data_IF_600861122736
#
_entry.id   IF_600861122736
#
_cell.length_a   1.000
_cell.length_b   1.000
_cell.length_c   1.000
_cell.angle_alpha   90.00
_cell.angle_beta   90.00
_cell.angle_gamma   90.00
#
_symmetry.space_group_name_H-M   'P 1'
#
loop_
_entity.id
_entity.type
_entity.pdbx_description
1 polymer ?
#
# COMPACT_ATOMS: atom_id res chain seq x y z
N UNK A 1 -15.27 -23.71 -9.06
CA UNK A 1 -14.01 -22.74 -9.03
C UNK A 1 -14.29 -21.28 -8.99
N UNK A 2 -14.19 -20.53 -7.88
CA UNK A 2 -14.56 -19.06 -7.64
C UNK A 2 -13.70 -18.56 -9.03
N UNK A 3 -14.55 -17.83 -9.70
CA UNK A 3 -13.61 -16.45 -10.97
C UNK A 3 -12.73 -15.49 -9.67
N UNK A 4 -11.82 -15.94 -9.51
CA UNK A 4 -10.94 -14.39 -9.41
C UNK A 4 -10.82 -13.21 -9.89
N UNK A 5 -11.14 -12.41 -9.49
CA UNK A 5 -11.48 -10.76 -9.90
C UNK A 5 -10.00 -10.46 -9.80
N UNK A 6 -9.44 -9.19 -11.25
CA UNK A 6 -8.22 -8.42 -11.06
C UNK A 6 -8.67 -7.38 -11.16
N UNK A 7 -8.39 -6.13 -10.38
CA UNK A 7 -8.18 -4.66 -10.35
C UNK A 7 -6.68 -4.48 -10.44
N UNK A 8 -6.83 -2.60 -11.01
CA UNK A 8 -5.55 -2.80 -11.13
C UNK A 8 -5.68 -1.44 -10.66
N UNK A 9 -4.70 -0.55 -10.21
CA UNK A 9 -4.26 0.81 -9.97
C UNK A 9 -3.12 1.43 -10.15
N UNK A 10 -2.86 2.63 -11.11
CA UNK A 10 -1.56 2.97 -11.12
C UNK A 10 -1.35 4.50 -10.98
N UNK A 11 -0.34 4.90 -10.44
CA UNK A 11 -0.38 5.95 -9.38
C UNK A 11 1.53 6.43 -10.34
N UNK A 12 1.77 7.55 -9.58
CA UNK A 12 3.16 7.99 -9.35
C UNK A 12 3.57 8.81 -7.77
N UNK A 13 4.21 8.07 -7.28
CA UNK A 13 5.48 8.66 -6.34
C UNK A 13 5.83 9.63 -6.28
N UNK A 14 5.78 11.33 -6.26
CA UNK A 14 6.64 12.65 -6.52
C UNK A 14 7.23 13.37 -5.10
N UNK A 15 7.81 14.18 -5.76
CA UNK A 15 8.20 15.13 -4.32
C UNK A 15 7.48 15.58 -3.45
N UNK A 16 6.09 16.00 -4.63
CA UNK A 16 4.83 16.02 -3.52
C UNK A 16 3.44 15.53 -2.85
N UNK A 17 4.15 14.30 -2.98
CA UNK A 17 3.81 12.75 -2.41
C UNK A 17 3.91 13.49 -0.76
N UNK A 18 3.13 12.29 -0.06
CA UNK A 18 2.82 12.15 1.85
C UNK A 18 4.22 11.66 2.32
N UNK A 19 5.37 12.46 3.40
CA UNK A 19 6.24 11.67 3.60
C UNK A 19 5.89 10.40 4.92
N UNK A 20 6.73 9.63 4.91
CA UNK A 20 6.72 8.41 5.20
C UNK A 20 7.19 8.12 6.20
N UNK A 21 7.60 8.42 7.61
CA UNK A 21 8.36 8.12 8.82
C UNK A 21 8.95 6.51 9.24
N UNK A 22 9.43 6.04 7.72
CA UNK A 22 9.17 4.35 7.78
C UNK A 22 10.59 3.84 8.87
N UNK A 23 11.17 4.71 8.90
CA UNK A 23 12.32 3.85 10.17
C UNK A 23 12.52 4.48 11.09
N UNK A 24 11.48 5.37 11.42
CA UNK A 24 10.80 6.03 12.74
C UNK A 24 11.05 7.62 13.36
N UNK A 25 11.90 7.53 12.00
CA UNK A 25 12.61 8.94 12.05
C UNK A 25 12.17 9.50 10.77
N UNK A 26 11.49 10.96 11.01
CA UNK A 26 10.72 11.97 10.05
C UNK A 26 11.61 13.03 9.49
N UNK A 27 12.90 13.07 9.74
CA UNK A 27 13.94 13.59 10.12
C UNK A 27 15.52 13.90 9.22
N UNK A 28 15.75 12.62 8.98
CA UNK A 28 16.98 12.57 7.90
C UNK A 28 16.66 11.39 6.86
N UNK A 29 15.55 10.87 6.68
CA UNK A 29 15.18 10.25 5.21
C UNK A 29 13.64 10.46 5.07
N UNK A 30 13.74 10.97 3.27
CA UNK A 30 12.10 11.43 3.04
C UNK A 30 12.31 10.18 2.05
N UNK A 31 10.63 9.51 2.41
CA UNK A 31 9.82 8.23 1.60
C UNK A 31 8.70 9.05 1.78
N UNK A 32 8.48 8.80 0.28
CA UNK A 32 7.14 9.52 -0.71
C UNK A 32 6.52 8.33 -0.48
N UNK A 33 5.00 8.39 0.09
CA UNK A 33 4.56 7.59 0.05
C UNK A 33 2.96 8.14 -0.56
N UNK A 34 1.73 6.85 -1.12
CA UNK A 34 0.56 7.10 -1.35
C UNK A 34 -0.54 6.25 -0.69
N UNK A 35 -1.55 7.00 0.26
CA UNK A 35 -2.53 5.73 1.05
C UNK A 35 -3.47 5.96 0.56
N UNK A 36 -4.01 4.87 0.34
CA UNK A 36 -5.57 4.51 0.00
C UNK A 36 -6.38 4.08 0.83
N UNK A 37 -7.51 4.60 1.50
CA UNK A 37 -8.78 3.96 2.07
C UNK A 37 -9.59 2.94 0.91
N UNK A 38 -10.17 1.60 1.41
CA UNK A 38 -10.81 1.15 0.78
C UNK A 38 -11.57 0.17 2.06
N UNK A 39 -12.89 -0.56 1.51
CA UNK A 39 -13.31 -1.48 2.01
C UNK A 39 -13.50 -2.91 1.38
N UNK A 40 -14.02 -4.26 1.32
CA UNK A 40 -14.10 -5.18 0.44
C UNK A 40 -15.46 -5.46 0.85
N UNK A 41 -16.40 -5.83 -0.19
CA UNK A 41 -17.75 -6.58 -0.29
C UNK A 41 -17.85 -7.43 0.34
N UNK A 42 -17.00 -9.32 0.06
CA UNK A 42 -16.87 -10.02 0.79
C UNK A 42 -15.96 -10.53 1.71
N UNK A 43 -15.93 -11.32 2.61
CA UNK A 43 -14.73 -11.42 3.42
C UNK A 43 -13.79 -12.58 2.63
N UNK A 44 -12.57 -12.51 2.44
CA UNK A 44 -11.94 -13.72 1.85
C UNK A 44 -10.26 -13.11 2.14
N UNK A 45 -9.38 -13.86 1.02
CA UNK A 45 -7.85 -14.05 0.87
C UNK A 45 -8.12 -12.83 -0.18
N UNK A 46 -7.11 -11.71 -0.20
CA UNK A 46 -6.87 -10.58 -0.98
C UNK A 46 -5.33 -10.62 -1.34
N UNK A 47 -4.52 -10.31 -2.34
CA UNK A 47 -3.15 -10.72 -2.21
C UNK A 47 -3.12 -9.11 -3.39
N UNK A 48 -2.31 -7.93 -2.85
CA UNK A 48 -2.05 -7.19 -3.21
C UNK A 48 0.04 -7.19 -4.16
N UNK A 49 0.16 -6.41 -5.12
CA UNK A 49 1.13 -6.25 -5.94
C UNK A 49 1.45 -5.39 -6.64
N UNK A 50 2.56 -4.89 -6.39
CA UNK A 50 3.61 -3.77 -7.02
C UNK A 50 3.97 -4.35 -8.49
N UNK A 51 4.08 -3.20 -8.99
CA UNK A 51 4.88 -3.50 -10.56
C UNK A 51 5.65 -1.90 -10.68
N UNK A 52 6.32 -1.65 -10.39
CA UNK A 52 7.87 -0.67 -10.50
C UNK A 52 9.07 -1.05 -11.37
N UNK A 53 9.49 0.25 -11.64
CA UNK A 53 11.19 0.36 -12.01
C UNK A 53 11.56 0.28 -10.28
N UNK A 54 10.82 1.13 -9.77
CA UNK A 54 11.34 1.20 -8.34
C UNK A 54 11.21 -0.17 -6.99
N UNK A 55 12.01 0.57 -6.27
CA UNK A 55 11.81 -0.92 -5.00
C UNK A 55 10.68 -0.53 -4.38
N UNK A 56 10.31 -0.98 -4.27
CA UNK A 56 8.70 -0.62 -3.61
C UNK A 56 8.72 -1.55 -2.07
N UNK A 57 7.90 -0.92 -1.56
CA UNK A 57 7.44 -1.16 0.11
C UNK A 57 5.64 -0.83 0.33
N UNK A 58 5.37 -2.27 0.29
CA UNK A 58 3.94 -2.28 0.95
C UNK A 58 3.74 -2.13 2.12
N UNK A 59 2.87 -1.26 2.66
CA UNK A 59 2.57 -1.94 3.94
C UNK A 59 0.43 -1.49 4.19
N UNK A 60 0.02 -2.71 4.50
CA UNK A 60 -1.21 -2.82 4.70
C UNK A 60 -1.79 -2.15 6.66
N UNK A 61 -2.75 -1.31 6.60
CA UNK A 61 -3.27 -1.11 8.06
C UNK A 61 -4.65 -2.07 8.24
N UNK A 62 -5.06 -2.00 9.50
CA UNK A 62 -6.28 -2.20 9.56
C UNK A 62 -6.95 -0.51 10.48
N UNK A 63 -7.97 -0.09 9.91
CA UNK A 63 -9.13 0.96 10.51
C UNK A 63 -8.06 2.35 10.29
N UNK A 64 -6.86 2.45 10.69
CA UNK A 64 -5.94 3.87 10.27
C UNK A 64 -4.89 3.81 10.31
N UNK A 65 -4.10 4.56 9.31
CA UNK A 65 -3.01 4.80 8.81
C UNK A 65 -2.11 6.36 9.37
N UNK A 66 -0.79 6.08 9.95
CA UNK A 66 -0.54 7.41 10.48
C UNK A 66 1.34 7.41 9.80
N UNK A 67 1.30 8.36 9.15
CA UNK A 67 2.54 8.50 8.46
C UNK A 67 4.00 8.67 9.70
N UNK A 68 3.40 9.02 10.85
CA UNK A 68 4.69 9.26 11.94
C UNK A 68 4.83 8.00 12.33
N UNK A 69 3.73 7.11 12.90
CA UNK A 69 3.74 6.07 13.36
C UNK A 69 3.71 4.91 12.83
N UNK A 70 4.43 4.45 12.18
CA UNK A 70 4.71 3.20 10.91
C UNK A 70 4.22 1.51 11.33
N UNK A 71 4.20 1.50 12.74
CA UNK A 71 3.69 -0.01 13.11
C UNK A 71 2.65 0.34 13.64
N UNK A 72 1.99 1.45 13.84
CA UNK A 72 0.31 1.42 14.87
C UNK A 72 -0.21 0.56 13.94
N UNK A 73 -1.44 -0.41 13.97
CA UNK A 73 -2.10 -0.76 13.16
C UNK A 73 -2.10 -1.37 11.99
N UNK A 74 -0.48 -2.09 11.76
CA UNK A 74 -0.22 -2.85 10.57
C UNK A 74 -0.39 -3.95 10.50
N UNK A 75 -1.33 -4.77 9.61
CA UNK A 75 -1.17 -6.12 9.62
C UNK A 75 -0.40 -6.96 8.75
N UNK A 76 -0.11 -6.21 7.62
CA UNK A 76 0.89 -7.19 6.69
C UNK A 76 2.10 -5.38 6.06
N UNK A 77 3.45 -6.18 5.89
CA UNK A 77 3.93 -5.14 5.14
C UNK A 77 5.01 -6.10 4.22
N UNK A 78 5.79 -5.67 3.40
CA UNK A 78 6.71 -6.36 2.24
C UNK A 78 7.39 -5.18 1.83
N UNK A 79 8.26 -5.99 0.82
CA UNK A 79 9.23 -4.83 -0.07
C UNK A 79 9.72 -6.29 -1.02
N UNK A 80 9.55 -6.90 -1.08
CA UNK A 80 10.43 -8.52 -2.31
C UNK A 80 9.97 -9.52 -2.91
N UNK A 81 8.83 -9.51 -2.12
CA UNK A 81 7.99 -11.11 -2.17
C UNK A 81 7.06 -11.37 -3.82
N UNK A 82 7.00 -10.16 -4.55
CA UNK A 82 6.65 -10.71 -6.34
C UNK A 82 7.55 -10.64 -6.87
N UNK A 83 8.96 -10.65 -6.66
CA UNK A 83 10.00 -10.51 -7.64
C UNK A 83 10.81 -9.13 -7.92
N UNK A 84 11.80 -8.75 -8.53
CA UNK A 84 12.03 -7.83 -9.45
C UNK A 84 11.79 -6.55 -8.14
N UNK A 85 11.91 -6.55 -6.72
CA UNK A 85 12.05 -5.46 -5.61
C UNK A 85 10.60 -4.95 -5.34
N UNK A 86 9.32 -5.62 -5.73
CA UNK A 86 7.97 -5.26 -5.50
C UNK A 86 6.99 -6.10 -4.99
N UNK A 87 6.48 -5.67 -3.98
CA UNK A 87 6.05 -6.00 -2.47
C UNK A 87 5.11 -7.52 -2.70
N UNK A 88 4.61 -7.94 -2.37
CA UNK A 88 3.24 -9.08 -2.13
C UNK A 88 2.62 -8.90 -0.81
N UNK A 89 1.84 -8.55 -0.78
CA UNK A 89 0.82 -8.66 0.72
C UNK A 89 -0.25 -9.26 0.70
N UNK A 90 -0.44 -10.65 1.37
CA UNK A 90 -1.46 -11.46 1.25
C UNK A 90 -1.90 -11.46 2.31
N UNK A 91 -3.25 -11.64 2.45
CA UNK A 91 -4.12 -11.15 3.73
C UNK A 91 -5.55 -12.08 3.56
N UNK A 92 -5.97 -12.12 4.80
CA UNK A 92 -7.69 -12.08 4.75
C UNK A 92 -8.48 -10.88 5.56
N UNK A 93 -9.57 -10.60 4.72
CA UNK A 93 -10.11 -9.41 4.87
C UNK A 93 -11.43 -9.43 5.48
N UNK A 94 -11.88 -8.82 5.86
CA UNK A 94 -13.47 -8.99 6.45
C UNK A 94 -13.91 -7.66 6.05
N UNK A 95 -15.71 -7.47 5.88
CA UNK A 95 -16.16 -6.39 5.18
C UNK A 95 -16.63 -5.46 6.05
N UNK A 96 -16.49 -5.23 7.43
CA UNK A 96 -16.81 -4.80 8.18
C UNK A 96 -15.87 -3.72 8.50
N UNK A 97 -14.46 -4.22 8.37
CA UNK A 97 -13.46 -3.50 8.74
C UNK A 97 -12.36 -2.50 7.58
N UNK A 98 -12.76 -1.37 7.46
CA UNK A 98 -12.24 -0.24 6.92
C UNK A 98 -9.95 -0.65 6.62
N UNK A 99 -9.60 0.08 5.50
CA UNK A 99 -8.19 -0.70 5.25
C UNK A 99 -7.69 0.47 4.64
N UNK A 100 -6.02 0.62 4.98
CA UNK A 100 -5.16 1.58 4.69
C UNK A 100 -4.33 0.67 3.60
N UNK A 101 -4.45 0.63 2.36
CA UNK A 101 -3.03 0.74 1.57
C UNK A 101 -2.33 1.50 1.47
N UNK A 102 -0.93 1.20 1.62
CA UNK A 102 0.28 2.03 1.17
C UNK A 102 0.75 1.94 0.53
N UNK A 103 1.76 2.95 0.08
CA UNK A 103 2.44 2.29 -1.27
C UNK A 103 3.89 3.03 -0.80
N UNK A 104 4.82 2.91 -0.63
CA UNK A 104 6.12 3.71 -0.53
C UNK A 104 7.58 2.99 -1.20
N UNK A 105 8.66 3.38 -1.41
CA UNK A 105 9.80 3.06 -1.48
C UNK A 105 10.65 1.99 -0.31
N UNK A 106 11.50 1.08 -0.81
CA UNK A 106 12.24 0.94 0.18
C UNK A 106 13.91 2.06 0.89
N UNK A 107 13.79 2.27 -0.37
CA UNK A 107 15.08 3.44 -0.74
C UNK A 107 14.47 5.05 -0.19
N UNK A 108 14.81 5.76 0.37
CA UNK A 108 14.76 7.37 0.59
C UNK A 108 15.08 7.57 -0.71
N UNK A 109 14.54 9.32 -1.12
CA UNK A 109 14.59 9.96 -2.28
C UNK A 109 14.20 9.32 -3.66
N UNK A 110 12.94 8.47 -3.77
CA UNK A 110 13.13 7.89 -4.80
C UNK A 110 11.44 8.21 -4.69
N UNK A 111 11.45 8.42 -6.45
CA UNK A 111 9.63 8.86 -6.75
C UNK A 111 9.44 7.86 -8.43
N UNK A 112 8.80 7.48 -8.93
CA UNK A 112 8.64 7.07 -10.32
C UNK A 112 7.03 6.53 -10.19
N UNK A 113 6.79 6.37 -11.51
CA UNK A 113 5.31 5.52 -11.65
C UNK A 113 5.21 4.56 -11.23
N UNK A 114 4.29 3.76 -10.58
CA UNK A 114 3.82 2.71 -10.19
C UNK A 114 2.19 2.04 -10.62
N UNK A 115 2.34 0.51 -10.48
CA UNK A 115 0.90 0.06 -10.69
C UNK A 115 0.92 -0.91 -8.96
N UNK A 116 -0.66 -1.00 -8.67
CA UNK A 116 -0.89 -2.14 -7.81
C UNK A 116 -2.01 -2.95 -8.80
N UNK A 117 -1.51 -4.31 -8.14
CA UNK A 117 -2.25 -5.77 -9.20
C UNK A 117 -3.47 -6.41 -7.85
N UNK A 118 -4.65 -5.90 -7.74
CA UNK A 118 -4.79 -6.96 -6.88
C UNK A 118 -6.20 -7.93 -7.39
N UNK A 119 -6.00 -8.73 -6.56
CA UNK A 119 -6.30 -10.82 -7.17
C UNK A 119 -6.92 -11.05 -6.10
N UNK A 120 -8.64 -11.31 -6.10
CA UNK A 120 -9.51 -11.36 -5.18
C UNK A 120 -10.64 -12.58 -5.47
N UNK A 121 -12.15 -12.57 -4.87
CA UNK A 121 -13.03 -13.07 -5.43
C UNK A 121 -14.08 -11.64 -5.45
N UNK A 122 -13.65 -10.81 -5.46
CA UNK A 122 -15.02 -9.37 -5.96
C UNK A 122 -13.65 -7.98 -6.05
N UNK A 123 -14.33 -7.34 -7.23
CA UNK A 123 -13.43 -5.71 -7.48
C UNK A 123 -13.71 -5.33 -6.38
N UNK A 124 -12.68 -4.73 -5.93
CA UNK A 124 -12.13 -3.73 -5.02
C UNK A 124 -11.77 -2.45 -5.94
N UNK A 125 -11.98 -1.17 -4.88
CA UNK A 125 -11.68 0.61 -5.74
C UNK A 125 -10.54 0.56 -4.50
N UNK A 126 -9.44 1.38 -5.00
CA UNK A 126 -8.49 1.95 -3.95
C UNK A 126 -9.22 3.57 -4.01
N UNK A 127 -9.46 4.21 -2.87
CA UNK A 127 -9.74 6.00 -2.94
C UNK A 127 -8.08 6.18 -2.27
N UNK A 128 -7.98 7.12 -2.95
CA UNK A 128 -6.57 7.79 -2.77
C UNK A 128 -6.83 8.59 -1.08
N UNK A 129 -6.05 8.55 -0.36
CA UNK A 129 -5.71 9.77 0.64
C UNK A 129 -4.59 11.20 0.63
N UNK A 130 -5.65 11.84 0.44
CA UNK A 130 -4.48 12.92 -0.09
C UNK A 130 -3.33 13.30 1.35
N UNK A 131 -2.51 13.71 1.36
CA UNK A 131 -1.51 14.20 2.10
C UNK A 131 -2.43 15.01 3.07
N UNK A 132 -2.20 14.05 4.25
CA UNK A 132 -2.78 14.55 5.57
C UNK A 132 -1.56 15.63 5.95
N UNK A 133 -1.66 17.06 6.07
CA UNK A 133 -1.34 17.88 6.27
C UNK A 133 -1.15 17.76 8.28
N UNK A 134 -0.15 17.87 8.52
CA UNK A 134 -0.06 17.73 10.65
C UNK A 134 -1.01 18.80 11.06
#
# INVERSE_FOLDING_TARGET
>A
TPILATSQYSSELTETSGQFCRDGDCSSLVYYYEAFNFNVSAAGSYTFISSSSMDTFGYLYKNSFYSYAPAKNVIAADNDSAGDAQFRLHTLLDTVTAYVLVVTTFKSNVNDSYSIIITDVASIALTPIGALSK
#
